data_IF_675459904996
#
_entry.id   IF_675459904996
#
_cell.length_a   1.000
_cell.length_b   1.000
_cell.length_c   1.000
_cell.angle_alpha   90.00
_cell.angle_beta   90.00
_cell.angle_gamma   90.00
#
_symmetry.space_group_name_H-M   'P 1'
#
loop_
_entity.id
_entity.type
_entity.pdbx_description
1 polymer ?
#
# COMPACT_ATOMS: atom_id res chain seq x y z
N UNK A 1 -39.17 -4.92 -35.11
CA UNK A 1 -39.18 -5.69 -34.94
C UNK A 1 -39.43 -5.59 -33.38
N UNK A 2 -40.56 -5.23 -32.82
CA UNK A 2 -41.18 -5.12 -31.33
C UNK A 2 -40.44 -6.52 -30.37
N UNK A 3 -39.76 -5.63 -29.48
CA UNK A 3 -39.50 -7.26 -28.54
C UNK A 3 -40.41 -6.18 -27.03
N UNK A 4 -40.80 -7.05 -26.45
CA UNK A 4 -42.06 -7.21 -25.65
C UNK A 4 -40.88 -7.08 -24.34
N UNK A 5 -40.67 -6.09 -23.17
CA UNK A 5 -40.40 -6.07 -22.51
C UNK A 5 -41.48 -6.04 -21.31
N UNK A 6 -41.71 -7.21 -20.07
CA UNK A 6 -42.79 -7.73 -19.21
C UNK A 6 -42.68 -6.38 -17.72
N UNK A 7 -43.98 -5.52 -17.83
CA UNK A 7 -44.04 -4.76 -16.60
C UNK A 7 -44.42 -5.52 -15.40
N UNK A 8 -43.74 -5.82 -14.62
CA UNK A 8 -44.09 -6.08 -13.14
C UNK A 8 -44.52 -5.19 -12.60
N UNK A 9 -45.78 -4.66 -12.33
CA UNK A 9 -46.43 -3.64 -11.94
C UNK A 9 -46.82 -3.95 -10.75
N UNK A 10 -46.27 -3.78 -9.51
CA UNK A 10 -46.33 -4.16 -7.93
C UNK A 10 -47.04 -2.65 -7.28
N UNK A 11 -48.17 -2.46 -7.48
CA UNK A 11 -48.98 -0.96 -6.85
C UNK A 11 -48.98 -1.24 -5.22
N UNK A 12 -48.32 -0.37 -4.63
CA UNK A 12 -48.45 -0.15 -3.25
C UNK A 12 -48.34 1.46 -3.00
N UNK A 13 -49.80 1.98 -2.79
CA UNK A 13 -50.02 3.08 -2.74
C UNK A 13 -49.87 3.62 -1.86
N UNK A 14 -48.90 4.73 -1.19
CA UNK A 14 -48.81 5.58 0.00
C UNK A 14 -48.52 7.01 -0.34
N UNK A 15 -49.27 8.02 -0.11
CA UNK A 15 -49.07 9.86 -0.77
C UNK A 15 -47.28 9.89 -0.28
N UNK A 16 -47.22 11.25 -1.18
CA UNK A 16 -45.63 11.28 -0.64
C UNK A 16 -45.51 12.18 0.62
N UNK A 17 -44.69 11.77 1.76
CA UNK A 17 -43.69 12.43 2.07
C UNK A 17 -42.44 11.96 1.16
N UNK A 18 -41.94 12.68 0.35
CA UNK A 18 -40.28 13.01 0.13
C UNK A 18 -39.60 13.13 1.37
N UNK A 19 -39.58 12.30 1.73
CA UNK A 19 -38.10 12.63 3.22
C UNK A 19 -36.76 12.65 2.18
N UNK A 20 -36.39 13.92 1.57
CA UNK A 20 -35.07 14.01 1.31
C UNK A 20 -34.23 13.59 2.40
N UNK A 21 -33.14 12.41 1.74
CA UNK A 21 -32.18 12.18 2.24
C UNK A 21 -31.97 12.97 3.86
N UNK A 22 -32.88 12.03 4.64
CA UNK A 22 -32.69 12.29 6.61
C UNK A 22 -31.54 11.33 6.88
N UNK A 23 -30.95 10.58 5.50
CA UNK A 23 -30.35 9.48 6.23
C UNK A 23 -28.87 9.79 5.37
N UNK A 24 -27.53 9.18 5.71
CA UNK A 24 -26.18 9.51 5.77
C UNK A 24 -26.00 9.18 4.15
N UNK A 25 -25.59 10.28 3.40
CA UNK A 25 -25.40 10.28 1.86
C UNK A 25 -24.71 9.14 1.17
N UNK A 26 -23.49 8.89 1.86
CA UNK A 26 -22.91 7.50 1.92
C UNK A 26 -23.39 6.00 2.10
N UNK A 27 -24.54 6.06 2.69
CA UNK A 27 -25.23 4.87 3.10
C UNK A 27 -26.26 4.81 1.72
N UNK A 28 -25.59 4.31 0.91
CA UNK A 28 -26.17 3.98 -0.56
C UNK A 28 -27.19 3.15 -0.67
N UNK A 29 -27.32 1.63 0.24
CA UNK A 29 -28.82 0.93 0.26
C UNK A 29 -29.64 1.05 1.68
N UNK A 30 -29.37 2.42 2.21
CA UNK A 30 -29.87 2.44 3.80
C UNK A 30 -30.58 1.67 4.94
N UNK A 31 -29.06 1.10 5.20
CA UNK A 31 -29.33 -0.47 5.89
C UNK A 31 -28.63 0.43 7.41
N UNK A 32 -28.45 1.73 7.76
CA UNK A 32 -27.62 1.98 8.71
C UNK A 32 -26.16 2.21 9.09
N UNK A 33 -25.28 1.35 7.79
CA UNK A 33 -24.35 1.20 8.02
C UNK A 33 -23.33 1.49 6.69
N UNK A 34 -22.72 2.42 6.62
CA UNK A 34 -21.58 2.31 5.35
C UNK A 34 -19.94 1.11 5.59
N UNK A 35 -20.38 0.25 4.67
CA UNK A 35 -19.41 -0.78 4.61
C UNK A 35 -18.62 -1.31 3.13
N UNK A 36 -17.55 -1.76 3.84
CA UNK A 36 -16.51 -2.57 2.57
C UNK A 36 -17.14 -4.08 2.23
N UNK A 37 -17.06 -4.11 0.57
CA UNK A 37 -17.55 -5.37 0.25
C UNK A 37 -18.51 -5.28 -1.09
N UNK A 38 -19.55 -6.19 -1.17
CA UNK A 38 -20.48 -7.03 -2.11
C UNK A 38 -21.89 -5.93 -2.02
N UNK A 39 -21.81 -4.73 -1.36
CA UNK A 39 -22.27 -3.62 -0.61
C UNK A 39 -21.64 -2.57 -1.87
N UNK A 40 -21.89 -1.30 -1.14
CA UNK A 40 -22.00 0.27 -1.21
C UNK A 40 -20.58 0.71 -2.25
N UNK A 41 -19.48 0.54 -1.97
CA UNK A 41 -18.29 1.04 -2.50
C UNK A 41 -18.50 0.45 -4.11
N UNK A 42 -19.24 -0.71 -4.73
CA UNK A 42 -19.39 -0.93 -5.77
C UNK A 42 -20.38 0.05 -6.57
N UNK A 43 -21.04 1.02 -6.29
CA UNK A 43 -21.86 2.00 -6.70
C UNK A 43 -20.94 3.13 -6.84
N UNK A 44 -20.32 3.41 -6.23
CA UNK A 44 -19.14 4.92 -6.72
C UNK A 44 -17.77 4.30 -7.50
N UNK A 45 -17.42 2.95 -7.53
CA UNK A 45 -16.62 2.44 -8.47
C UNK A 45 -17.25 1.84 -9.94
N UNK A 46 -18.26 1.50 -9.59
CA UNK A 46 -19.46 1.05 -10.82
C UNK A 46 -19.98 2.54 -12.23
N UNK A 47 -19.75 4.00 -11.04
CA UNK A 47 -19.98 5.04 -11.88
C UNK A 47 -18.55 5.90 -12.01
N UNK A 48 -17.40 5.14 -11.37
CA UNK A 48 -16.36 6.07 -12.13
C UNK A 48 -16.21 6.05 -13.64
N UNK A 49 -15.50 7.92 -13.85
CA UNK A 49 -15.46 7.91 -15.64
C UNK A 49 -16.66 8.23 -15.68
N UNK A 50 -18.17 8.30 -15.71
CA UNK A 50 -19.00 8.23 -15.59
C UNK A 50 -19.79 10.00 -15.36
N UNK A 51 -19.60 10.66 -16.59
CA UNK A 51 -20.34 12.28 -16.80
C UNK A 51 -21.92 12.35 -16.47
N UNK A 52 -22.08 13.32 -15.27
CA UNK A 52 -23.86 13.53 -15.23
C UNK A 52 -24.24 14.11 -16.41
N UNK A 53 -23.91 15.14 -17.32
CA UNK A 53 -23.86 15.50 -18.71
C UNK A 53 -24.09 14.50 -19.51
N UNK A 54 -23.59 13.43 -19.53
CA UNK A 54 -24.09 12.07 -20.52
C UNK A 54 -24.65 11.29 -19.88
N UNK A 55 -25.77 11.75 -19.01
CA UNK A 55 -26.80 10.71 -18.76
C UNK A 55 -28.31 11.03 -19.09
N UNK A 56 -29.15 10.40 -18.89
CA UNK A 56 -30.95 10.96 -19.64
C UNK A 56 -31.09 12.38 -18.81
N UNK A 57 -31.83 13.24 -19.09
CA UNK A 57 -32.24 14.25 -18.43
C UNK A 57 -32.91 14.24 -17.04
N UNK A 58 -32.05 14.73 -16.25
CA UNK A 58 -33.24 14.46 -15.01
C UNK A 58 -32.85 13.19 -14.06
N UNK A 59 -31.61 12.74 -14.45
CA UNK A 59 -30.85 11.42 -13.66
C UNK A 59 -29.90 12.16 -13.38
N UNK A 60 -29.22 12.21 -12.04
CA UNK A 60 -28.17 12.18 -10.98
C UNK A 60 -27.50 11.10 -11.17
N UNK A 61 -26.09 10.89 -10.57
CA UNK A 61 -24.98 10.28 -9.97
C UNK A 61 -25.72 9.72 -8.42
N UNK A 62 -26.09 9.08 -8.11
CA UNK A 62 -26.09 8.42 -7.10
C UNK A 62 -24.52 8.66 -6.13
N UNK A 63 -23.67 8.44 -6.30
CA UNK A 63 -22.00 8.84 -5.79
C UNK A 63 -21.37 10.13 -5.98
N UNK A 64 -22.21 11.14 -6.74
CA UNK A 64 -21.25 12.11 -6.89
C UNK A 64 -21.20 13.23 -5.29
N UNK A 65 -20.45 12.66 -4.62
CA UNK A 65 -20.84 13.42 -3.34
C UNK A 65 -20.26 14.76 -3.01
N UNK A 66 -19.26 15.22 -3.57
CA UNK A 66 -18.79 16.29 -4.21
C UNK A 66 -19.71 17.28 -4.71
N UNK A 67 -20.74 17.03 -5.79
CA UNK A 67 -21.65 17.81 -6.38
C UNK A 67 -20.97 18.38 -7.53
N UNK A 68 -19.92 17.59 -8.18
CA UNK A 68 -19.02 18.02 -9.35
C UNK A 68 -20.01 17.83 -10.72
N UNK A 69 -20.77 16.61 -11.15
CA UNK A 69 -21.04 16.36 -12.07
C UNK A 69 -20.61 15.36 -12.91
N UNK A 70 -19.37 14.27 -11.90
CA UNK A 70 -19.20 13.25 -12.29
C UNK A 70 -18.87 12.65 -11.57
N UNK A 71 -18.86 11.24 -11.42
CA UNK A 71 -18.18 9.78 -10.90
C UNK A 71 -16.78 10.21 -11.05
N UNK A 72 -15.86 10.35 -10.00
CA UNK A 72 -14.29 10.25 -10.17
C UNK A 72 -14.35 9.81 -8.88
N UNK A 73 -12.31 9.80 -8.70
CA UNK A 73 -11.52 9.80 -8.20
C UNK A 73 -11.98 10.12 -6.28
N UNK A 74 -12.46 11.46 -6.29
CA UNK A 74 -12.80 12.51 -5.05
C UNK A 74 -14.18 11.63 -4.28
N UNK A 75 -15.05 11.19 -5.16
CA UNK A 75 -16.04 10.61 -4.82
C UNK A 75 -15.80 8.91 -3.86
N UNK A 76 -15.08 8.28 -4.85
CA UNK A 76 -14.47 6.85 -3.83
C UNK A 76 -13.98 7.18 -2.66
N UNK A 77 -13.07 8.38 -2.65
CA UNK A 77 -11.85 8.65 -1.96
C UNK A 77 -12.83 9.13 -0.66
N UNK A 78 -14.14 10.34 -1.01
CA UNK A 78 -15.26 10.65 0.25
C UNK A 78 -16.15 9.66 0.47
N UNK A 79 -16.54 8.44 -0.18
CA UNK A 79 -16.70 7.67 -0.03
C UNK A 79 -16.16 6.63 1.07
N UNK A 80 -14.79 5.97 1.01
CA UNK A 80 -14.40 5.66 1.61
C UNK A 80 -13.11 5.66 3.18
N UNK A 81 -13.51 7.36 3.23
CA UNK A 81 -13.48 8.10 4.26
C UNK A 81 -14.68 7.88 5.71
N UNK A 82 -15.82 7.21 4.75
CA UNK A 82 -17.20 7.12 5.86
C UNK A 82 -16.97 5.94 5.78
N UNK A 83 -16.22 4.86 5.46
CA UNK A 83 -16.96 3.61 5.49
C UNK A 83 -16.28 2.91 7.32
N UNK A 84 -17.48 2.57 8.10
CA UNK A 84 -17.87 2.00 9.33
C UNK A 84 -18.83 3.09 9.96
N UNK A 85 -19.37 4.56 9.12
CA UNK A 85 -19.72 4.89 10.21
C UNK A 85 -21.43 4.15 10.59
N UNK A 86 -21.53 4.71 11.13
CA UNK A 86 -23.53 4.28 11.34
C UNK A 86 -24.32 5.58 11.58
N UNK A 87 -24.75 5.45 10.45
CA UNK A 87 -26.00 6.40 9.98
C UNK A 87 -25.16 8.08 9.84
N UNK A 88 -24.01 7.83 9.21
CA UNK A 88 -23.12 9.32 9.13
C UNK A 88 -22.48 10.39 10.35
N UNK A 89 -23.02 9.39 11.55
CA UNK A 89 -23.35 10.56 12.73
C UNK A 89 -21.81 10.29 13.38
N UNK A 90 -21.07 9.82 12.84
CA UNK A 90 -19.32 9.43 13.40
C UNK A 90 -18.68 10.95 12.72
N UNK A 91 -18.35 11.76 14.04
CA UNK A 91 -16.90 12.68 13.44
C UNK A 91 -16.02 11.94 12.48
N UNK A 92 -15.64 12.26 11.53
CA UNK A 92 -14.47 12.49 11.03
C UNK A 92 -12.92 13.27 11.52
N UNK A 93 -12.57 12.42 12.23
CA UNK A 93 -10.88 13.20 12.66
C UNK A 93 -9.84 13.20 11.45
N UNK A 94 -9.34 14.37 10.94
CA UNK A 94 -8.59 14.10 9.89
C UNK A 94 -6.99 14.29 11.25
N UNK A 95 -5.91 13.09 10.87
CA UNK A 95 -4.62 12.82 11.88
C UNK A 95 -3.92 13.00 10.58
N UNK A 96 -2.59 13.13 11.17
CA UNK A 96 -1.36 13.13 10.64
C UNK A 96 -0.40 11.67 10.78
N UNK A 97 -0.64 10.67 10.21
CA UNK A 97 -0.20 9.45 10.11
C UNK A 97 1.05 9.01 9.65
N UNK A 98 1.82 10.05 8.78
CA UNK A 98 2.85 9.45 8.07
C UNK A 98 3.93 9.86 8.00
N UNK A 99 5.19 9.62 8.48
CA UNK A 99 6.35 9.91 8.66
C UNK A 99 7.18 10.52 7.22
N UNK A 100 6.94 9.60 6.08
CA UNK A 100 7.12 9.97 5.02
C UNK A 100 7.27 8.90 3.82
N UNK A 101 8.19 8.64 2.89
CA UNK A 101 8.22 7.58 2.09
C UNK A 101 9.36 7.00 2.01
N UNK A 102 9.88 5.75 1.85
CA UNK A 102 10.83 5.13 1.99
C UNK A 102 11.04 4.03 0.60
N UNK A 103 12.44 4.40 0.26
CA UNK A 103 12.79 3.52 -1.38
C UNK A 103 13.86 2.37 -0.95
N UNK A 104 13.44 1.57 -1.08
CA UNK A 104 14.85 0.38 -0.29
C UNK A 104 15.12 -0.84 -1.94
N UNK A 105 16.22 -1.01 -2.05
CA UNK A 105 16.97 -1.87 -3.00
C UNK A 105 16.63 -3.06 -2.97
N UNK A 106 15.37 -3.95 -3.45
CA UNK A 106 15.72 -5.30 -2.91
C UNK A 106 16.26 -6.36 -3.45
N UNK A 107 17.06 -6.38 -4.78
CA UNK A 107 17.32 -6.98 -5.24
C UNK A 107 18.04 -6.58 -6.39
N UNK A 108 19.50 -7.06 -6.58
CA UNK A 108 20.40 -6.86 -7.71
C UNK A 108 20.38 -7.56 -8.53
N UNK A 109 20.81 -7.28 -10.19
CA UNK A 109 20.84 -7.86 -11.13
C UNK A 109 22.20 -7.64 -11.96
N UNK A 110 23.67 -7.77 -11.37
CA UNK A 110 24.70 -7.40 -12.15
C UNK A 110 24.87 -8.15 -13.02
N UNK A 111 24.54 -9.74 -13.09
CA UNK A 111 24.68 -10.53 -14.58
C UNK A 111 23.09 -10.78 -15.55
N UNK A 112 21.96 -10.02 -14.51
CA UNK A 112 20.89 -10.30 -15.22
C UNK A 112 20.32 -11.53 -15.00
N UNK A 113 18.89 -11.38 -15.00
CA UNK A 113 18.37 -13.02 -14.62
C UNK A 113 17.30 -13.11 -15.72
N UNK A 114 17.88 -14.97 -16.09
CA UNK A 114 16.96 -15.42 -17.03
C UNK A 114 16.01 -15.86 -16.42
N UNK A 115 14.72 -15.85 -17.01
CA UNK A 115 13.46 -16.26 -16.71
C UNK A 115 12.97 -17.15 -18.35
N UNK A 116 11.39 -17.64 -17.52
CA UNK A 116 11.18 -18.51 -18.79
C UNK A 116 10.14 -17.20 -19.16
N UNK A 117 10.04 -17.13 -20.46
CA UNK A 117 9.12 -15.81 -20.88
C UNK A 117 9.94 -14.51 -21.33
N UNK A 118 10.69 -13.95 -19.85
CA UNK A 118 11.06 -12.78 -20.53
C UNK A 118 12.36 -13.26 -19.19
N UNK A 119 13.37 -11.81 -19.39
CA UNK A 119 14.50 -12.08 -19.21
C UNK A 119 14.57 -10.56 -18.27
N UNK A 120 15.45 -10.38 -17.23
CA UNK A 120 15.49 -8.87 -16.84
C UNK A 120 17.27 -8.49 -17.42
N UNK A 121 17.57 -7.90 -17.94
CA UNK A 121 18.76 -7.62 -18.73
C UNK A 121 19.89 -7.56 -17.35
N UNK A 122 21.44 -7.45 -17.47
CA UNK A 122 22.23 -7.33 -16.50
C UNK A 122 21.94 -5.60 -16.48
N UNK A 123 23.12 -5.48 -14.65
CA UNK A 123 22.70 -4.41 -14.75
C UNK A 123 21.70 -3.43 -13.65
N UNK A 124 20.35 -4.35 -13.72
CA UNK A 124 19.23 -3.79 -13.53
C UNK A 124 18.88 -4.10 -11.75
N UNK A 125 18.03 -3.47 -11.57
CA UNK A 125 18.07 -3.07 -10.09
C UNK A 125 16.53 -3.19 -9.91
N UNK A 126 15.77 -3.94 -8.49
CA UNK A 126 14.43 -3.96 -7.88
C UNK A 126 14.50 -3.18 -6.92
N UNK A 127 13.36 -2.23 -6.73
CA UNK A 127 13.25 -1.10 -5.84
C UNK A 127 11.77 -1.72 -5.45
N UNK A 128 11.79 -1.32 -3.38
CA UNK A 128 10.29 -1.38 -3.48
C UNK A 128 10.32 -0.19 -2.58
N UNK A 129 9.02 0.26 -2.71
CA UNK A 129 8.65 1.68 -2.02
C UNK A 129 7.85 1.45 -1.04
N UNK A 130 7.93 1.83 0.16
CA UNK A 130 7.25 1.57 1.32
C UNK A 130 6.43 3.15 1.76
N UNK A 131 5.66 3.27 2.55
CA UNK A 131 4.98 4.70 3.70
C UNK A 131 5.32 4.15 4.70
N UNK A 132 6.49 5.05 5.04
CA UNK A 132 6.18 4.96 6.91
C UNK A 132 5.30 5.48 7.61
N UNK A 133 4.68 4.74 8.66
CA UNK A 133 3.42 4.83 8.99
C UNK A 133 3.99 5.46 10.43
N UNK A 134 3.41 6.44 11.23
CA UNK A 134 3.34 6.90 12.30
C UNK A 134 2.37 6.30 13.18
N UNK A 135 1.68 5.06 13.52
CA UNK A 135 0.97 4.74 13.97
C UNK A 135 0.17 3.03 12.73
N UNK A 136 0.58 1.90 13.46
CA UNK A 136 0.15 0.70 13.13
C UNK A 136 -1.05 0.67 13.18
N UNK A 137 -2.20 1.43 13.68
CA UNK A 137 -3.78 1.41 13.90
C UNK A 137 -4.27 2.00 12.69
N UNK A 138 -3.60 2.42 11.66
CA UNK A 138 -4.24 3.21 10.07
C UNK A 138 -4.07 2.03 9.09
N UNK A 139 -4.76 1.96 8.45
CA UNK A 139 -5.23 0.68 7.40
C UNK A 139 -5.03 1.43 6.34
N UNK A 140 -4.18 0.92 4.95
CA UNK A 140 -3.90 1.57 3.54
C UNK A 140 -5.52 1.29 3.02
N UNK A 141 -6.20 2.38 2.75
CA UNK A 141 -7.78 2.13 1.16
C UNK A 141 -7.53 2.17 0.88
N UNK A 142 -6.57 3.61 0.14
CA UNK A 142 -6.41 3.73 -1.18
C UNK A 142 -5.03 4.70 -1.69
N UNK A 143 -4.25 3.97 -2.63
CA UNK A 143 -3.71 5.17 -3.70
C UNK A 143 -4.22 5.61 -4.54
N UNK A 144 -4.17 6.75 -4.83
CA UNK A 144 -4.75 7.55 -6.07
C UNK A 144 -4.24 8.91 -6.61
N UNK A 145 -4.43 9.42 -7.29
CA UNK A 145 -4.23 11.10 -8.09
C UNK A 145 -5.38 11.51 -9.17
N UNK A 146 -5.58 12.56 -9.41
CA UNK A 146 -6.28 13.58 -9.87
C UNK A 146 -5.71 14.64 -10.50
N UNK A 147 -6.29 15.38 -11.19
CA UNK A 147 -5.75 17.07 -11.80
C UNK A 147 -5.06 17.70 -10.79
N UNK A 148 -5.64 17.67 -9.26
CA UNK A 148 -5.01 18.73 -8.30
C UNK A 148 -4.36 18.21 -7.67
N UNK A 149 -4.12 16.94 -7.20
CA UNK A 149 -2.56 16.12 -7.35
C UNK A 149 -2.29 14.68 -7.85
N UNK A 150 -1.41 14.73 -9.00
CA UNK A 150 -1.47 13.74 -9.71
C UNK A 150 -0.80 12.64 -9.58
N UNK A 151 -1.25 11.13 -10.09
CA UNK A 151 -0.74 10.15 -9.92
C UNK A 151 0.63 9.99 -11.38
N UNK A 152 1.21 9.46 -10.68
CA UNK A 152 2.69 9.66 -11.59
C UNK A 152 3.63 8.80 -11.35
N UNK A 153 4.05 8.61 -12.83
CA UNK A 153 5.41 7.24 -12.60
C UNK A 153 6.34 7.81 -13.30
N UNK A 154 7.50 8.60 -13.37
CA UNK A 154 8.68 8.96 -14.10
C UNK A 154 9.69 7.81 -13.98
N UNK A 155 10.72 7.53 -14.81
CA UNK A 155 11.53 6.59 -15.13
C UNK A 155 11.69 7.31 -16.58
N UNK A 156 13.23 7.14 -16.73
CA UNK A 156 13.87 7.83 -17.95
C UNK A 156 14.62 6.91 -18.71
N UNK A 157 14.43 5.82 -18.09
CA UNK A 157 14.72 4.46 -19.22
C UNK A 157 13.97 3.19 -18.99
N UNK A 158 13.28 1.97 -19.37
CA UNK A 158 12.56 1.12 -19.80
C UNK A 158 12.08 0.64 -18.36
N UNK A 159 11.12 0.54 -17.93
CA UNK A 159 10.75 -0.41 -17.11
C UNK A 159 10.01 -2.03 -16.66
N UNK A 160 10.96 -2.68 -16.05
CA UNK A 160 11.02 -4.29 -16.79
C UNK A 160 9.13 -4.26 -16.32
N UNK A 161 8.65 -4.90 -16.84
CA UNK A 161 7.16 -5.72 -16.94
C UNK A 161 7.19 -6.95 -17.63
N UNK A 162 7.17 -7.90 -16.41
CA UNK A 162 6.71 -9.22 -16.44
C UNK A 162 5.28 -9.41 -17.80
N UNK A 163 5.28 -10.10 -18.46
CA UNK A 163 3.97 -10.09 -19.65
C UNK A 163 2.88 -10.95 -18.92
N UNK A 164 3.33 -12.04 -17.77
CA UNK A 164 2.01 -12.68 -17.36
C UNK A 164 1.60 -11.54 -16.10
N UNK A 165 2.72 -10.39 -15.76
CA UNK A 165 2.01 -9.34 -14.21
C UNK A 165 1.37 -8.31 -15.10
N UNK A 166 1.83 -7.77 -16.20
CA UNK A 166 1.01 -6.65 -16.98
C UNK A 166 1.17 -5.25 -15.63
N UNK A 167 1.53 -5.34 -15.07
CA UNK A 167 2.19 -4.25 -14.01
C UNK A 167 1.02 -4.03 -13.16
N UNK A 168 -0.23 -5.26 -13.02
CA UNK A 168 -1.08 -5.21 -12.29
C UNK A 168 -0.64 -6.40 -10.87
N UNK A 169 -1.06 -6.29 -9.70
CA UNK A 169 -0.46 -6.67 -8.30
C UNK A 169 -1.24 -8.11 -8.66
N UNK A 170 -2.52 -7.82 -8.81
CA UNK A 170 -3.28 -9.08 -8.66
C UNK A 170 -3.13 -9.95 -9.50
N UNK A 171 -2.33 -9.63 -10.63
CA UNK A 171 -1.94 -10.67 -11.96
C UNK A 171 -0.56 -11.51 -11.05
N UNK A 172 -0.05 -11.34 -10.34
CA UNK A 172 1.08 -11.99 -10.22
C UNK A 172 0.72 -13.27 -9.25
N UNK A 173 0.98 -14.04 -9.37
CA UNK A 173 0.64 -15.63 -9.02
C UNK A 173 1.72 -16.27 -8.27
N UNK A 174 2.02 -16.22 -6.86
CA UNK A 174 3.30 -16.84 -6.61
C UNK A 174 3.52 -18.55 -6.97
N UNK A 175 2.30 -19.22 -7.72
CA UNK A 175 2.60 -20.65 -7.87
C UNK A 175 3.35 -20.65 -9.22
N UNK A 176 3.21 -19.59 -10.13
CA UNK A 176 4.08 -19.46 -11.24
C UNK A 176 5.63 -19.24 -10.76
N UNK A 177 5.74 -18.61 -9.92
CA UNK A 177 7.46 -18.43 -9.53
C UNK A 177 8.84 -19.58 -9.65
N UNK A 178 7.99 -20.28 -9.80
CA UNK A 178 8.61 -21.69 -10.06
C UNK A 178 9.30 -22.20 -11.55
N UNK A 179 8.20 -21.55 -11.77
CA UNK A 179 8.42 -21.97 -13.46
C UNK A 179 8.63 -20.12 -14.51
N UNK A 180 8.36 -18.96 -14.10
CA UNK A 180 8.63 -17.97 -14.49
C UNK A 180 9.41 -17.06 -13.68
N UNK A 181 10.37 -17.33 -12.95
CA UNK A 181 11.02 -17.14 -11.56
C UNK A 181 11.38 -15.19 -11.65
N UNK A 182 11.39 -14.80 -12.82
CA UNK A 182 11.50 -13.22 -13.43
C UNK A 182 10.12 -12.48 -12.80
N UNK A 183 8.69 -13.08 -12.56
CA UNK A 183 7.79 -12.81 -12.86
C UNK A 183 7.94 -12.07 -11.05
N UNK A 184 8.41 -12.59 -9.97
CA UNK A 184 8.43 -12.11 -8.61
C UNK A 184 9.41 -10.87 -8.80
N UNK A 185 10.05 -10.42 -9.85
CA UNK A 185 10.33 -9.14 -9.85
C UNK A 185 9.79 -8.15 -10.98
N UNK A 186 8.39 -8.35 -11.34
CA UNK A 186 7.84 -7.32 -11.73
C UNK A 186 7.98 -6.27 -11.21
N UNK A 187 7.34 -5.02 -12.26
CA UNK A 187 6.89 -3.63 -11.15
C UNK A 187 5.51 -3.73 -11.39
N UNK A 188 5.44 -2.84 -10.34
CA UNK A 188 3.79 -2.98 -9.99
C UNK A 188 3.57 -1.62 -8.84
N UNK A 189 2.23 -1.37 -8.62
CA UNK A 189 1.83 -0.65 -7.71
C UNK A 189 0.88 -1.56 -7.01
N UNK A 190 0.43 -1.26 -5.33
CA UNK A 190 -0.25 -1.77 -4.54
C UNK A 190 -0.43 -1.21 -3.10
N UNK A 191 -1.55 -1.71 -2.49
CA UNK A 191 -1.93 -1.20 -1.39
C UNK A 191 -1.59 -1.85 0.24
N UNK A 192 -0.36 -2.04 0.04
CA UNK A 192 0.00 -2.94 1.61
C UNK A 192 -0.33 -4.30 1.09
N UNK A 193 -0.26 -4.45 0.29
CA UNK A 193 -0.85 -6.21 -0.17
C UNK A 193 0.87 -6.40 -0.94
N UNK A 194 1.12 -7.73 -0.16
CA UNK A 194 2.53 -8.65 -1.03
C UNK A 194 1.51 -9.70 -1.85
N UNK A 195 2.06 -9.65 -3.44
CA UNK A 195 1.35 -10.78 -4.59
C UNK A 195 1.53 -12.46 -3.56
N UNK A 196 2.60 -12.44 -2.93
CA UNK A 196 3.12 -13.42 -2.54
C UNK A 196 2.11 -14.25 -1.07
N UNK A 197 1.52 -13.15 -0.62
CA UNK A 197 0.19 -13.36 1.10
C UNK A 197 -1.05 -13.64 -0.13
N UNK A 198 -1.11 -14.71 0.08
CA UNK A 198 -2.16 -16.07 0.15
C UNK A 198 -3.92 -15.84 0.37
N UNK A 199 -3.68 -14.25 0.78
CA UNK A 199 -4.96 -13.39 1.43
C UNK A 199 -5.87 -12.84 0.61
N UNK A 200 -7.36 -13.03 1.23
CA UNK A 200 -8.80 -12.64 0.08
C UNK A 200 -8.45 -11.46 -0.32
N UNK A 201 -7.36 -10.07 -0.47
CA UNK A 201 -7.62 -9.22 -0.22
C UNK A 201 -7.47 -8.46 -1.96
N UNK A 202 -8.96 -7.97 -1.93
CA UNK A 202 -9.07 -7.80 -3.60
C UNK A 202 -8.67 -6.13 -3.99
N UNK A 203 -7.37 -5.81 -4.53
CA UNK A 203 -7.41 -4.32 -4.74
C UNK A 203 -7.82 -4.43 -6.38
N UNK A 204 -8.52 -3.19 -6.75
CA UNK A 204 -9.44 -2.96 -7.75
C UNK A 204 -8.47 -1.71 -8.54
N UNK A 205 -8.34 -1.53 -9.61
CA UNK A 205 -7.45 -0.26 -10.31
C UNK A 205 -8.87 0.59 -10.73
N UNK A 206 -8.80 1.37 -10.94
CA UNK A 206 -9.70 2.77 -11.25
C UNK A 206 -8.65 3.40 -11.98
N UNK A 207 -9.30 3.53 -13.33
CA UNK A 207 -9.10 4.63 -14.38
C UNK A 207 -10.02 4.79 -15.58
N UNK A 208 -9.84 6.32 -15.78
CA UNK A 208 -10.73 6.83 -16.88
C UNK A 208 -10.69 5.98 -18.43
N UNK A 209 -11.79 6.00 -18.63
CA UNK A 209 -12.22 5.21 -20.07
C UNK A 209 -11.01 5.68 -21.17
N UNK A 210 -10.41 4.60 -21.39
CA UNK A 210 -9.46 5.17 -22.68
C UNK A 210 -8.23 5.53 -22.53
N UNK A 211 -8.46 5.94 -21.10
CA UNK A 211 -6.85 6.25 -20.51
C UNK A 211 -6.36 5.73 -19.62
N UNK A 212 -6.46 4.28 -19.29
CA UNK A 212 -6.06 3.17 -18.55
C UNK A 212 -3.99 3.59 -17.73
N UNK A 213 -4.35 4.23 -17.11
CA UNK A 213 -2.58 4.55 -16.41
C UNK A 213 -2.00 2.82 -16.34
N UNK A 214 -2.79 1.85 -16.14
CA UNK A 214 -1.76 0.20 -15.97
C UNK A 214 -1.61 -0.41 -17.44
N UNK A 215 -2.30 0.16 -18.60
CA UNK A 215 -1.29 -0.19 -19.64
C UNK A 215 -0.37 0.50 -20.14
N UNK A 216 -0.46 1.57 -19.38
CA UNK A 216 0.87 2.57 -19.75
C UNK A 216 2.13 2.04 -18.76
N UNK A 217 1.61 1.92 -17.59
CA UNK A 217 2.68 0.91 -16.70
C UNK A 217 3.15 -0.19 -17.80
N UNK A 218 1.88 -1.35 -18.07
CA UNK A 218 2.29 -2.70 -18.48
C UNK A 218 3.11 -2.40 -20.05
N UNK A 219 2.78 -1.36 -20.37
CA UNK A 219 3.58 -1.18 -21.87
C UNK A 219 5.48 -0.74 -21.37
N UNK A 220 5.56 -0.54 -20.12
CA UNK A 220 6.83 -0.32 -19.31
C UNK A 220 7.63 0.69 -19.91
N UNK A 221 6.42 1.84 -19.51
CA UNK A 221 7.04 3.42 -19.29
C UNK A 221 5.93 4.34 -18.23
N UNK A 222 6.42 4.77 -18.45
CA UNK A 222 5.85 6.05 -17.25
C UNK A 222 4.51 6.40 -17.46
N UNK A 223 3.60 6.85 -16.28
CA UNK A 223 2.40 7.16 -16.68
C UNK A 223 2.05 8.75 -15.98
N UNK A 224 1.13 8.96 -16.45
CA UNK A 224 0.50 10.66 -15.78
C UNK A 224 -1.14 10.42 -15.93
N UNK A 225 -1.42 10.38 -14.43
CA UNK A 225 -3.13 10.61 -14.15
C UNK A 225 -3.48 11.93 -13.77
N UNK A 226 -3.19 13.12 -14.42
CA UNK A 226 -3.46 14.25 -14.35
C UNK A 226 -4.68 15.03 -15.14
N UNK A 227 -5.75 14.00 -14.40
CA UNK A 227 -7.28 14.55 -15.34
C UNK A 227 -8.12 14.27 -13.88
N UNK A 228 -9.66 14.92 -14.48
CA UNK A 228 -10.76 15.18 -13.33
C UNK A 228 -11.10 13.93 -12.88
N UNK A 229 -11.41 12.88 -13.53
CA UNK A 229 -11.88 11.71 -13.66
C UNK A 229 -10.48 10.94 -12.49
N UNK A 230 -9.24 11.45 -12.52
CA UNK A 230 -8.66 10.60 -12.17
C UNK A 230 -8.40 9.01 -12.25
N UNK A 231 -7.57 8.22 -11.10
CA UNK A 231 -7.19 7.09 -11.00
C UNK A 231 -6.50 6.50 -10.05
N UNK A 232 -6.24 5.22 -9.83
CA UNK A 232 -5.58 4.65 -8.64
C UNK A 232 -5.86 2.58 -8.32
N UNK A 233 -4.97 2.50 -6.92
CA UNK A 233 -5.66 1.56 -6.56
C UNK A 233 -6.95 1.93 -5.32
N UNK A 234 -7.72 0.97 -5.17
CA UNK A 234 -8.91 1.03 -3.79
C UNK A 234 -8.96 -0.49 -3.49
N UNK A 235 -9.06 -0.60 -2.21
CA UNK A 235 -9.29 -2.02 -1.49
C UNK A 235 -10.88 -2.19 -1.37
N UNK A 236 -11.61 -3.34 -1.98
CA UNK A 236 -13.01 -3.61 -1.55
C UNK A 236 -12.92 -4.60 -0.31
N UNK A 237 -11.83 -5.05 0.17
CA UNK A 237 -11.84 -6.24 1.39
C UNK A 237 -11.43 -5.14 2.76
N UNK A 238 -12.42 -5.34 3.89
CA UNK A 238 -12.14 -4.59 5.26
C UNK A 238 -10.55 -4.68 5.60
N UNK A 239 -10.02 -3.72 6.24
CA UNK A 239 -8.69 -3.54 6.44
C UNK A 239 -7.77 -4.19 7.58
N UNK A 240 -8.64 -5.44 8.23
CA UNK A 240 -8.27 -6.04 9.14
C UNK A 240 -7.73 -7.46 8.70
N UNK A 241 -8.20 -7.54 7.36
CA UNK A 241 -7.85 -8.86 6.54
C UNK A 241 -6.15 -8.17 5.34
N UNK A 242 -5.89 -7.51 6.01
CA UNK A 242 -4.42 -6.95 4.87
C UNK A 242 -3.77 -7.18 5.42
N UNK A 243 -2.94 -7.79 5.77
CA UNK A 243 -1.58 -8.66 6.72
C UNK A 243 -0.88 -7.61 6.06
N UNK A 244 -0.03 -7.24 7.09
CA UNK A 244 1.15 -6.21 6.79
C UNK A 244 2.17 -7.03 6.35
N UNK A 245 2.63 -6.31 5.07
CA UNK A 245 3.69 -7.60 3.98
C UNK A 245 4.51 -6.81 4.48
N UNK A 246 5.44 -6.17 5.96
CA UNK A 246 6.58 -5.75 6.11
C UNK A 246 6.84 -5.56 7.57
N UNK A 247 7.97 -5.03 8.69
CA UNK A 247 8.34 -5.25 10.29
C UNK A 247 7.15 -3.75 9.88
N UNK A 248 7.20 -3.50 11.39
CA UNK A 248 5.82 -3.08 12.20
C UNK A 248 5.02 -1.96 11.47
N UNK A 249 5.69 -0.70 11.33
CA UNK A 249 5.37 0.40 10.32
C UNK A 249 5.47 0.45 9.04
N UNK A 250 6.24 -0.22 8.07
CA UNK A 250 6.65 0.50 6.94
C UNK A 250 5.49 -0.59 5.73
N UNK A 251 4.21 0.41 5.18
CA UNK A 251 3.34 0.19 4.19
C UNK A 251 3.63 -0.05 2.44
N UNK A 252 3.86 -1.72 2.22
CA UNK A 252 3.90 -1.57 1.01
C UNK A 252 3.16 -1.05 -0.12
N UNK A 253 3.99 0.25 -1.10
CA UNK A 253 2.94 0.68 -1.85
C UNK A 253 3.43 0.53 -3.23
N UNK A 254 4.43 -0.08 -3.78
CA UNK A 254 5.20 -0.68 -4.91
C UNK A 254 6.50 -1.24 -5.02
N UNK A 255 6.50 -1.78 -6.37
CA UNK A 255 7.84 -2.94 -6.89
C UNK A 255 8.29 -1.84 -8.29
N UNK A 256 9.66 -1.76 -8.62
CA UNK A 256 10.29 -1.17 -9.43
C UNK A 256 11.47 -1.80 -10.13
N UNK A 257 10.95 -2.52 -11.43
CA UNK A 257 12.31 -3.19 -11.86
C UNK A 257 13.12 -2.29 -13.25
N UNK A 258 14.62 -1.90 -13.02
CA UNK A 258 14.73 -0.82 -13.66
C UNK A 258 16.22 -0.48 -13.93
N UNK A 259 16.67 -0.47 -14.79
CA UNK A 259 18.49 -0.14 -15.33
C UNK A 259 18.93 0.33 -13.76
N UNK A 260 19.85 0.00 -13.31
CA UNK A 260 20.76 0.62 -12.04
C UNK A 260 20.90 2.44 -12.19
N UNK A 261 21.22 2.75 -13.72
CA UNK A 261 21.23 4.19 -14.03
C UNK A 261 20.31 4.87 -13.99
N UNK A 262 19.22 4.31 -13.86
CA UNK A 262 17.52 5.01 -14.09
C UNK A 262 17.39 6.35 -13.44
N UNK A 263 17.10 7.14 -13.35
CA UNK A 263 16.27 8.23 -12.58
C UNK A 263 14.23 7.21 -12.35
N UNK A 264 14.42 7.11 -11.25
CA UNK A 264 12.97 6.91 -10.67
C UNK A 264 12.23 7.98 -10.24
N UNK A 265 11.04 8.17 -9.84
CA UNK A 265 10.25 8.71 -9.13
C UNK A 265 8.95 8.73 -9.36
N UNK A 266 7.94 8.98 -8.33
CA UNK A 266 6.62 9.91 -8.65
C UNK A 266 6.07 10.41 -8.23
N UNK A 267 4.59 10.83 -7.83
CA UNK A 267 3.60 11.60 -7.33
C UNK A 267 2.59 10.74 -7.13
N UNK A 268 2.00 10.93 -5.86
CA UNK A 268 0.94 9.92 -5.81
C UNK A 268 -0.12 10.64 -4.42
N UNK A 269 -1.03 10.05 -3.76
CA UNK A 269 -1.89 10.50 -2.62
C UNK A 269 -2.45 8.87 -2.37
N UNK A 270 -2.26 9.29 -0.56
CA UNK A 270 -3.04 8.15 -0.06
C UNK A 270 -3.79 8.61 1.06
N UNK A 271 -4.72 7.29 0.90
CA UNK A 271 -5.67 7.03 2.17
C UNK A 271 -5.52 6.21 3.14
N UNK A 272 -6.01 6.67 4.70
CA UNK A 272 -5.96 5.53 5.29
C UNK A 272 -6.77 5.72 6.67
N UNK A 273 -7.38 4.31 6.93
CA UNK A 273 -8.64 4.64 7.61
C UNK A 273 -8.21 3.21 8.83
N UNK A 274 -8.54 3.82 10.12
CA UNK A 274 -9.18 2.53 11.27
C UNK A 274 -9.93 1.37 11.08
N UNK A 275 -10.11 0.63 11.42
CA UNK A 275 -10.22 -0.76 11.52
C UNK A 275 -11.71 -1.08 12.29
N UNK A 276 -12.24 -0.01 12.98
CA UNK A 276 -13.81 -0.02 13.50
C UNK A 276 -14.51 1.24 13.61
N UNK A 277 -15.54 1.60 13.77
CA UNK A 277 -16.62 2.32 14.47
C UNK A 277 -16.03 2.51 16.09
N UNK A 278 -15.48 3.72 16.25
CA UNK A 278 -15.12 4.79 17.59
C UNK A 278 -16.09 5.65 17.85
N UNK A 279 -16.56 5.31 18.91
CA UNK A 279 -17.60 6.45 19.58
C UNK A 279 -16.66 8.01 19.69
N UNK A 280 -15.94 8.00 19.60
CA UNK A 280 -14.72 8.83 19.38
C UNK A 280 -14.86 9.66 17.94
N UNK A 281 -15.40 8.96 17.28
CA UNK A 281 -15.52 9.49 15.52
C UNK A 281 -13.96 8.21 14.56
N UNK A 282 -14.42 8.62 13.21
CA UNK A 282 -13.28 7.66 12.86
C UNK A 282 -12.20 8.32 12.54
N UNK A 283 -11.33 8.04 12.62
CA UNK A 283 -9.47 8.49 11.93
C UNK A 283 -9.53 8.53 10.94
N UNK A 284 -9.14 9.16 10.10
CA UNK A 284 -8.83 9.17 8.74
C UNK A 284 -7.09 9.94 8.61
N UNK A 285 -6.56 9.56 7.84
CA UNK A 285 -5.81 10.34 7.19
C UNK A 285 -5.50 10.61 5.82
N UNK A 286 -5.48 11.51 5.25
CA UNK A 286 -5.17 12.12 3.77
C UNK A 286 -3.98 12.35 3.60
N UNK A 287 -3.01 11.86 2.86
CA UNK A 287 -1.79 12.34 2.04
C UNK A 287 -2.15 13.06 0.82
N UNK A 288 -1.75 14.36 0.55
CA UNK A 288 -2.02 14.75 -1.16
C UNK A 288 -0.75 14.98 -1.45
N UNK A 289 -0.61 14.83 -3.02
CA UNK A 289 0.85 14.93 -4.14
C UNK A 289 2.06 14.99 -3.27
N UNK A 290 2.06 13.36 -2.41
CA UNK A 290 3.61 13.17 -1.85
C UNK A 290 4.51 12.32 -3.48
N UNK A 291 5.37 13.41 -3.20
CA UNK A 291 6.29 12.92 -4.18
C UNK A 291 7.62 12.13 -3.79
N UNK A 292 7.95 11.10 -4.63
CA UNK A 292 8.96 10.14 -4.24
C UNK A 292 9.57 10.14 -5.43
N UNK A 293 11.45 9.80 -4.74
CA UNK A 293 12.45 9.55 -6.07
C UNK A 293 13.30 8.64 -5.82
N UNK A 294 14.64 8.53 -5.77
CA UNK A 294 16.11 8.37 -5.66
C UNK A 294 16.47 8.81 -4.22
N UNK A 295 16.18 10.27 -3.90
CA UNK A 295 16.17 10.75 -2.80
C UNK A 295 15.46 10.00 -1.95
N UNK A 296 14.88 9.63 -1.56
CA UNK A 296 14.01 8.25 -0.72
C UNK A 296 14.86 7.16 -0.32
N UNK A 297 16.12 7.08 -1.23
CA UNK A 297 16.25 6.10 -1.23
C UNK A 297 17.53 5.86 0.51
N UNK A 298 16.56 4.18 0.99
CA UNK A 298 17.39 4.19 2.34
C UNK A 298 18.00 2.68 2.29
N UNK A 299 18.59 2.32 3.62
CA UNK A 299 18.86 1.14 3.52
C UNK A 299 18.72 0.42 4.41
N UNK A 300 17.29 -0.39 4.61
CA UNK A 300 16.93 -0.70 5.91
C UNK A 300 17.60 -1.51 6.71
N UNK A 301 17.53 -1.49 7.93
CA UNK A 301 17.58 -2.53 8.78
C UNK A 301 18.05 -1.94 10.50
N UNK A 302 18.05 -2.88 11.38
CA UNK A 302 18.81 -2.03 12.31
C UNK A 302 19.82 -0.76 12.46
N UNK A 303 19.21 0.11 13.13
CA UNK A 303 20.52 1.08 13.33
C UNK A 303 20.98 1.14 15.20
N UNK A 304 20.53 0.80 15.59
CA UNK A 304 20.69 0.62 17.18
C UNK A 304 21.99 -0.65 17.16
N UNK A 305 23.32 -0.07 17.37
CA UNK A 305 24.28 -0.32 18.19
C UNK A 305 24.71 -1.49 19.29
N UNK A 306 23.75 -1.47 19.92
CA UNK A 306 23.49 -2.23 20.89
C UNK A 306 22.90 -3.42 20.45
N UNK A 307 21.46 -3.90 19.45
CA UNK A 307 21.04 -4.79 19.20
C UNK A 307 21.57 -5.50 18.62
N UNK A 308 21.61 -6.98 18.59
CA UNK A 308 22.22 -8.37 18.09
C UNK A 308 22.38 -8.45 16.58
N UNK A 309 21.20 -7.90 16.01
CA UNK A 309 21.41 -7.37 14.39
C UNK A 309 21.67 -5.93 14.23
N UNK A 310 22.48 -5.49 14.41
CA UNK A 310 23.04 -4.15 14.01
C UNK A 310 23.49 -4.02 12.60
N UNK A 311 22.95 -3.20 11.92
CA UNK A 311 23.50 -2.64 10.72
C UNK A 311 24.09 -1.73 10.14
N UNK A 312 25.60 -1.53 10.08
CA UNK A 312 26.10 -0.07 10.25
C UNK A 312 26.07 0.41 8.69
N UNK A 313 25.58 -0.43 8.03
CA UNK A 313 24.86 0.20 6.54
C UNK A 313 24.32 1.06 6.70
N UNK A 314 22.83 0.50 7.38
CA UNK A 314 21.60 0.57 7.43
C UNK A 314 21.37 2.15 8.04
N UNK A 315 20.62 2.81 7.04
CA UNK A 315 20.48 4.14 7.12
C UNK A 315 19.15 4.91 7.95
N UNK A 316 18.07 3.67 7.64
CA UNK A 316 16.83 3.16 8.18
C UNK A 316 16.56 2.24 9.05
N UNK A 317 16.23 2.62 10.51
CA UNK A 317 15.42 1.48 11.53
C UNK A 317 14.06 1.24 10.77
N UNK A 318 14.42 -0.34 10.25
CA UNK A 318 13.13 -1.01 9.71
C UNK A 318 11.45 -1.33 10.96
N UNK A 319 12.53 -1.50 12.34
CA UNK A 319 11.84 -1.90 13.20
C UNK A 319 12.11 -3.28 14.04
N UNK A 320 13.16 -4.15 13.11
CA UNK A 320 13.62 -5.02 13.21
C UNK A 320 14.84 -5.28 14.33
N UNK A 321 15.42 -4.54 14.91
CA UNK A 321 16.41 -4.69 16.34
C UNK A 321 15.89 -5.70 16.80
N UNK A 322 16.44 -6.65 16.99
CA UNK A 322 16.39 -7.30 18.43
C UNK A 322 16.71 -6.79 19.44
N UNK A 323 16.55 -7.41 20.82
CA UNK A 323 16.25 -7.09 21.77
C UNK A 323 18.20 -6.55 22.03
N UNK A 324 19.18 -6.31 22.61
CA UNK A 324 20.12 -6.09 23.31
C UNK A 324 20.34 -7.53 23.79
N UNK A 325 21.63 -8.30 23.68
CA UNK A 325 21.89 -9.55 24.28
C UNK A 325 20.87 -11.41 23.38
N UNK A 326 20.16 -10.33 22.05
CA UNK A 326 18.98 -11.60 22.05
C UNK A 326 19.66 -11.50 20.38
N UNK A 327 20.79 -12.35 19.81
CA UNK A 327 21.55 -12.81 19.11
C UNK A 327 20.98 -13.30 17.90
N UNK A 328 20.20 -14.27 18.19
CA UNK A 328 19.11 -15.37 17.41
C UNK A 328 17.88 -14.59 16.80
N UNK A 329 17.39 -13.67 17.09
CA UNK A 329 16.40 -12.81 16.65
C UNK A 329 15.23 -13.69 17.05
N UNK A 330 15.21 -14.69 18.41
CA UNK A 330 14.08 -15.30 18.19
C UNK A 330 13.07 -14.53 19.98
N UNK A 331 13.20 -13.20 19.90
CA UNK A 331 12.67 -12.76 20.77
C UNK A 331 12.95 -13.11 22.31
N UNK A 332 13.84 -14.19 22.67
CA UNK A 332 14.11 -14.41 24.18
C UNK A 332 15.80 -14.52 24.26
N UNK A 333 16.19 -13.75 25.37
CA UNK A 333 17.02 -14.08 25.38
C UNK A 333 18.16 -15.01 26.94
N UNK A 334 18.53 -15.73 25.69
CA UNK A 334 18.56 -17.41 26.52
C UNK A 334 20.25 -17.92 26.33
N UNK A 335 19.94 -19.51 26.52
CA UNK A 335 21.10 -20.13 26.28
C UNK A 335 21.68 -20.03 24.90
N UNK A 336 20.72 -19.98 24.08
CA UNK A 336 20.97 -19.80 22.45
C UNK A 336 21.77 -18.88 22.33
N UNK A 337 21.82 -17.52 22.24
CA UNK A 337 22.42 -16.15 22.57
C UNK A 337 23.84 -16.45 22.94
N UNK A 338 23.87 -16.85 24.32
CA UNK A 338 25.25 -16.81 24.59
C UNK A 338 26.15 -17.85 24.00
N UNK A 339 25.64 -18.84 23.23
CA UNK A 339 26.37 -19.43 22.24
C UNK A 339 26.73 -18.47 20.97
N UNK A 340 25.73 -18.41 20.01
CA UNK A 340 25.71 -17.03 19.08
C UNK A 340 27.49 -15.95 20.22
N UNK A 341 26.64 -15.17 21.40
CA UNK A 341 28.31 -14.71 21.79
C UNK A 341 29.56 -15.26 21.97
N UNK A 342 29.56 -16.33 22.24
CA UNK A 342 31.06 -17.02 22.35
C UNK A 342 31.71 -17.30 21.36
N UNK A 343 30.45 -17.14 19.78
CA UNK A 343 31.43 -17.06 18.60
C UNK A 343 32.15 -16.23 18.66
N UNK A 344 32.12 -14.62 19.20
CA UNK A 344 32.83 -13.50 18.77
C UNK A 344 33.52 -13.05 20.21
N UNK A 345 33.72 -13.98 21.45
CA UNK A 345 34.57 -13.87 22.55
C UNK A 345 35.93 -13.65 22.01
N UNK A 346 36.34 -12.64 22.92
CA UNK A 346 37.73 -12.16 22.15
C UNK A 346 37.86 -11.60 21.02
N UNK A 347 36.96 -10.94 20.40
CA UNK A 347 37.15 -9.94 18.94
C UNK A 347 37.44 -8.48 19.89
N UNK A 348 38.47 -7.79 18.56
CA UNK A 348 38.98 -6.65 19.10
C UNK A 348 38.73 -5.35 18.46
N UNK A 349 38.05 -5.41 17.55
CA UNK A 349 38.55 -4.63 16.49
C UNK A 349 36.98 -4.97 15.81
N UNK A 350 36.04 -3.93 15.64
CA UNK A 350 34.74 -3.91 14.63
C UNK A 350 33.72 -5.08 15.20
N UNK A 351 33.34 -5.41 16.86
CA UNK A 351 33.30 -6.64 16.84
C UNK A 351 31.02 -6.11 17.06
N UNK A 352 31.11 -5.14 16.19
CA UNK A 352 29.26 -5.23 15.82
C UNK A 352 28.91 -5.06 17.61
N UNK A 353 27.05 -5.69 17.59
CA UNK A 353 26.28 -5.94 18.61
C UNK A 353 27.15 -7.11 19.62
N UNK A 354 27.55 -7.24 19.75
CA UNK A 354 28.46 -8.36 20.66
C UNK A 354 29.36 -7.75 21.70
N UNK A 355 29.45 -6.28 21.37
CA UNK A 355 30.27 -5.40 22.42
C UNK A 355 28.82 -4.46 23.03
N UNK A 356 28.54 -5.81 24.20
CA UNK A 356 27.40 -4.90 24.87
C UNK A 356 27.76 -3.13 25.68
N UNK A 357 28.98 -3.41 25.97
CA UNK A 357 29.50 -2.32 26.69
C UNK A 357 29.69 -1.08 25.63
N UNK A 358 30.34 -1.19 24.66
CA UNK A 358 30.13 -0.70 23.62
C UNK A 358 32.10 -0.10 23.87
N UNK A 359 33.01 -0.62 24.44
CA UNK A 359 34.43 -0.31 24.65
C UNK A 359 35.57 -0.73 23.57
N UNK A 360 34.33 -1.30 22.26
CA UNK A 360 35.36 -1.88 21.49
C UNK A 360 36.20 -3.44 21.42
N UNK A 361 35.55 -4.01 22.11
CA UNK A 361 36.29 -5.85 22.90
C UNK A 361 35.45 -6.33 23.53
N UNK A 362 35.09 -7.47 22.39
CA UNK A 362 33.87 -8.83 23.15
C UNK A 362 34.87 -9.25 24.27
N UNK A 363 34.57 -9.09 25.72
CA UNK A 363 34.82 -9.90 26.60
C UNK A 363 34.63 -10.06 28.08
N UNK A 364 35.21 -10.54 29.09
CA UNK A 364 33.60 -10.94 29.92
C UNK A 364 33.41 -9.86 30.77
N UNK A 365 33.61 -8.71 30.32
CA UNK A 365 32.32 -7.58 30.87
C UNK A 365 31.26 -7.61 30.53
N UNK A 366 31.40 -7.64 28.79
CA UNK A 366 30.15 -8.37 27.54
C UNK A 366 29.49 -9.13 28.08
N UNK A 367 29.96 -10.47 28.56
CA UNK A 367 29.42 -11.30 29.09
C UNK A 367 28.64 -11.28 30.45
N UNK A 368 29.40 -10.13 31.23
CA UNK A 368 28.63 -9.82 32.69
C UNK A 368 27.50 -9.18 32.13
N UNK A 369 27.57 -8.38 31.05
CA UNK A 369 26.10 -7.63 30.63
C UNK A 369 25.15 -8.12 30.34
N UNK A 370 25.78 -9.32 28.97
CA UNK A 370 24.69 -10.54 28.55
C UNK A 370 23.99 -11.23 30.01
N UNK A 371 24.72 -11.65 30.67
CA UNK A 371 24.43 -12.36 32.11
C UNK A 371 23.52 -12.08 32.94
N UNK A 372 23.30 -10.31 32.71
CA UNK A 372 22.28 -9.27 33.01
C UNK A 372 20.93 -9.49 32.37
N UNK A 373 20.76 -9.46 31.03
CA UNK A 373 19.72 -9.36 30.55
C UNK A 373 19.07 -10.93 30.30
N UNK A 374 19.63 -11.73 31.19
CA UNK A 374 19.18 -13.16 30.97
C UNK A 374 17.73 -13.40 31.75
#
# INVERSE_FOLDING_TARGET
MKALRITILLCCTLAATFNLHAQCEFDLNDDGIVTFGAGEILIPMGEFGIYEADLDPGEELQSDFNANGVGDIQDVVDFLAHVGTVACTDTITLQDCLNGLVLQVYEEFPDGFTGTMDNIPPGYVTYRLYADMANEDFHMWGLYGNNESPFELWCDEEIFIHQLGMGGVSNLNPGFFSIAPTLQYSSYFTINFDPVSYDNVFVNTLSSEGNSWLDSLAAGTGFSVNNVVGGGLVSTTYPSEIINATPSNLYYLAQFTVPATANLGGSMSLLFGTSQSNPDGIPVCYNHNLTWGMENLQVLGCTDPSAGNYNPDATYNDGTCSAPGDFNGDGDINTGDVLLFLSSFGCTEDCGGMDLNGDGIVNAVDLLVMLGLL
#
